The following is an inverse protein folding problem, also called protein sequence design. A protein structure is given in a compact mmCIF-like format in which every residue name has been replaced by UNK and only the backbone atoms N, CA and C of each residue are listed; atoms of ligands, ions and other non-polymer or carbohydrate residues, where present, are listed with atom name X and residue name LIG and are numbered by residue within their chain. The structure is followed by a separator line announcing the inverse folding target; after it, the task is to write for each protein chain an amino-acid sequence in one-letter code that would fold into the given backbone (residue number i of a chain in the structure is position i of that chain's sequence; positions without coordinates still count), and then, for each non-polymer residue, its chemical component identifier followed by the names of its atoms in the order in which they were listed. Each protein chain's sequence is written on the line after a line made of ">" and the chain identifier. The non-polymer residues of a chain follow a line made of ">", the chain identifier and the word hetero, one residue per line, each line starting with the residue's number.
data_IF_622599514944
#
_entry.id   IF_622599514944
#
_cell.length_a   1.000
_cell.length_b   1.000
_cell.length_c   1.000
_cell.angle_alpha   90.00
_cell.angle_beta   90.00
_cell.angle_gamma   90.00
#
_symmetry.space_group_name_H-M   'P 1'
#
loop_
_entity.id
_entity.type
_entity.pdbx_description
1 polymer ?
#
# COMPACT_ATOMS: atom_id res chain seq x y z
N UNK A 1 -5.33 21.71 -7.70
CA UNK A 1 -5.82 20.74 -8.39
C UNK A 1 -7.49 21.21 -8.29
N UNK A 2 -8.00 21.74 -9.42
CA UNK A 2 -9.64 22.02 -9.19
C UNK A 2 -10.02 21.21 -10.44
N UNK A 3 -10.54 19.90 -10.61
CA UNK A 3 -11.70 19.12 -11.02
C UNK A 3 -12.35 18.20 -10.13
N UNK A 4 -12.68 18.12 -9.13
CA UNK A 4 -13.41 16.94 -8.63
C UNK A 4 -14.57 16.03 -10.38
N UNK A 5 -14.91 17.08 -10.91
CA UNK A 5 -15.54 16.54 -12.19
C UNK A 5 -14.54 16.00 -13.43
N UNK A 6 -15.14 14.75 -13.60
CA UNK A 6 -14.65 14.14 -14.71
C UNK A 6 -15.08 14.84 -16.11
N UNK A 7 -14.39 14.39 -17.36
CA UNK A 7 -14.42 14.76 -18.71
C UNK A 7 -16.23 14.46 -19.16
N UNK A 8 -16.77 13.26 -18.44
CA UNK A 8 -18.29 13.02 -18.62
C UNK A 8 -18.84 13.44 -17.64
N UNK A 9 -19.89 14.82 -18.34
CA UNK A 9 -20.52 15.50 -17.58
C UNK A 9 -21.34 15.07 -16.17
N UNK A 10 -21.02 15.47 -15.17
CA UNK A 10 -21.84 14.97 -13.85
C UNK A 10 -21.57 13.73 -12.93
N UNK A 11 -20.32 13.30 -13.64
CA UNK A 11 -19.30 12.16 -12.68
C UNK A 11 -18.14 12.55 -12.10
N UNK A 12 -18.66 12.43 -10.81
CA UNK A 12 -17.04 12.79 -10.15
C UNK A 12 -16.02 11.61 -9.48
N UNK A 13 -14.88 12.03 -10.33
CA UNK A 13 -13.42 11.28 -10.03
C UNK A 13 -13.42 11.47 -8.84
N UNK A 14 -13.22 12.51 -8.10
CA UNK A 14 -12.94 12.24 -6.64
C UNK A 14 -13.96 12.16 -5.70
N UNK A 15 -13.71 10.73 -4.90
CA UNK A 15 -14.80 10.49 -4.01
C UNK A 15 -14.83 10.99 -2.59
N UNK A 16 -13.65 11.25 -2.40
CA UNK A 16 -12.92 11.48 -0.87
C UNK A 16 -13.75 13.20 -0.90
N UNK A 17 -14.92 12.93 -0.13
CA UNK A 17 -15.73 13.91 0.65
C UNK A 17 -14.97 15.49 1.33
N UNK A 18 -13.37 14.86 2.12
CA UNK A 18 -12.91 15.49 2.89
C UNK A 18 -11.88 16.73 1.65
N UNK A 19 -11.53 16.48 0.63
CA UNK A 19 -11.52 17.24 -0.54
C UNK A 19 -12.13 17.96 -1.02
N UNK A 20 -11.70 19.32 -1.09
CA UNK A 20 -13.00 20.65 -1.61
C UNK A 20 -12.00 21.63 -2.28
N UNK A 21 -13.20 21.93 -3.48
CA UNK A 21 -12.23 22.79 -4.03
C UNK A 21 -11.69 24.11 -3.30
N UNK A 22 -11.34 24.82 -3.24
CA UNK A 22 -10.60 26.18 -2.66
C UNK A 22 -10.44 26.31 -1.19
N UNK A 23 -10.32 25.09 -0.04
CA UNK A 23 -9.29 25.05 0.78
C UNK A 23 -8.17 24.01 0.69
N UNK A 24 -7.39 24.39 1.33
CA UNK A 24 -5.79 23.01 1.56
C UNK A 24 -6.80 22.27 2.06
N UNK A 25 -6.26 21.18 1.65
CA UNK A 25 -6.85 19.63 1.97
C UNK A 25 -5.20 18.88 2.65
N UNK A 26 -5.52 17.87 3.44
CA UNK A 26 -4.28 16.76 3.99
C UNK A 26 -5.22 15.60 3.79
N UNK A 27 -4.49 14.64 2.93
CA UNK A 27 -4.96 13.49 2.98
C UNK A 27 -3.96 12.47 3.50
N UNK A 28 -4.30 11.17 4.04
CA UNK A 28 -3.54 9.93 4.59
C UNK A 28 -3.10 9.69 3.37
N UNK A 29 -1.99 9.02 3.08
CA UNK A 29 -0.76 8.01 2.70
C UNK A 29 -0.79 6.83 3.10
N UNK A 30 -0.41 5.73 2.50
CA UNK A 30 0.01 4.59 3.12
C UNK A 30 1.08 4.43 3.09
N UNK A 31 2.09 4.65 3.58
CA UNK A 31 3.71 4.52 3.67
C UNK A 31 4.15 3.18 2.66
N UNK A 32 3.36 2.24 2.33
CA UNK A 32 3.95 0.98 1.49
C UNK A 32 3.79 1.71 0.00
N UNK A 33 2.74 3.14 -0.45
CA UNK A 33 3.00 3.68 -1.51
C UNK A 33 3.22 5.06 -1.55
N UNK A 34 4.59 5.47 -0.46
CA UNK A 34 5.18 6.49 -0.71
C UNK A 34 6.61 6.25 -0.78
N UNK A 35 7.74 6.26 -1.91
CA UNK A 35 8.38 6.07 -2.57
C UNK A 35 9.24 7.11 -2.57
N UNK A 36 10.93 6.81 -1.65
CA UNK A 36 11.26 8.17 -1.58
C UNK A 36 13.08 7.86 -2.10
N UNK A 37 13.85 8.53 -2.69
CA UNK A 37 14.89 7.56 -3.22
C UNK A 37 15.83 7.04 -2.62
N UNK A 38 16.68 6.18 -2.83
CA UNK A 38 18.08 5.46 -2.07
C UNK A 38 19.01 6.60 -1.07
N UNK A 39 18.84 6.33 0.16
CA UNK A 39 20.01 6.67 0.82
C UNK A 39 19.08 8.30 1.68
N UNK A 40 18.20 9.10 0.86
CA UNK A 40 17.67 10.37 2.18
C UNK A 40 16.57 9.24 3.01
N UNK A 41 16.81 10.11 4.28
CA UNK A 41 16.89 9.49 5.82
C UNK A 41 15.54 10.87 6.38
N UNK A 42 15.23 11.87 5.40
CA UNK A 42 14.25 12.56 5.98
C UNK A 42 13.20 13.45 4.98
N UNK A 43 12.05 14.01 4.76
CA UNK A 43 11.52 14.60 3.69
C UNK A 43 12.27 15.46 3.27
N UNK A 44 12.81 16.41 4.45
CA UNK A 44 13.56 17.45 3.86
C UNK A 44 14.91 17.68 2.89
N UNK A 45 15.74 16.26 3.13
CA UNK A 45 16.43 15.84 2.14
C UNK A 45 16.25 15.29 0.49
N UNK A 46 14.88 15.43 0.61
CA UNK A 46 14.21 14.40 -0.62
C UNK A 46 13.92 14.90 -1.73
N UNK A 47 15.24 14.70 -2.59
CA UNK A 47 14.98 15.39 -4.12
C UNK A 47 14.14 15.29 -5.08
N UNK A 48 13.24 14.25 -4.91
CA UNK A 48 11.94 13.76 -5.87
C UNK A 48 11.37 12.33 -4.66
N UNK A 49 10.08 12.67 -4.73
CA UNK A 49 9.19 12.09 -4.40
C UNK A 49 8.36 10.94 -5.50
N UNK A 50 8.05 10.02 -5.17
CA UNK A 50 6.85 9.20 -5.96
C UNK A 50 5.72 8.59 -5.05
N UNK A 51 4.50 8.96 -5.15
CA UNK A 51 3.43 8.83 -4.65
C UNK A 51 2.34 7.71 -5.64
N UNK A 52 2.72 6.47 -5.09
CA UNK A 52 1.90 5.42 -5.77
C UNK A 52 0.23 5.65 -5.50
N UNK A 53 -0.47 5.48 -7.26
CA UNK A 53 -2.15 6.11 -6.34
C UNK A 53 -2.52 4.64 -7.19
N UNK A 54 -3.23 3.76 -6.56
CA UNK A 54 -4.33 2.81 -7.40
C UNK A 54 -5.26 3.65 -7.66
N UNK A 55 -6.54 3.34 -8.68
CA UNK A 55 -7.49 3.91 -9.43
C UNK A 55 -7.81 3.00 -10.28
N UNK A 56 -8.66 3.22 -10.24
CA UNK A 56 -9.75 2.31 -11.83
C UNK A 56 -9.73 2.89 -13.28
N UNK A 57 -9.43 1.86 -14.17
CA UNK A 57 -9.20 2.50 -15.11
C UNK A 57 -10.18 3.45 -16.21
N UNK A 58 -11.21 3.18 -15.47
CA UNK A 58 -12.53 4.28 -15.91
C UNK A 58 -12.25 5.35 -15.44
N UNK A 59 -12.13 5.80 -14.03
CA UNK A 59 -11.80 7.03 -13.58
C UNK A 59 -10.41 7.66 -14.00
N UNK A 60 -9.00 6.78 -14.37
CA UNK A 60 -8.27 7.08 -14.81
C UNK A 60 -8.53 8.10 -16.27
N UNK A 61 -9.19 7.23 -16.89
CA UNK A 61 -9.49 7.54 -18.55
C UNK A 61 -10.47 8.97 -18.24
N UNK A 62 -11.66 9.30 -17.29
CA UNK A 62 -12.46 10.11 -17.11
C UNK A 62 -11.60 11.33 -16.44
N UNK A 63 -10.44 11.39 -15.70
CA UNK A 63 -9.66 12.71 -15.14
C UNK A 63 -9.10 13.32 -15.86
N UNK A 64 -9.68 14.89 -16.06
CA UNK A 64 -8.76 15.89 -17.21
C UNK A 64 -7.79 15.86 -16.24
N UNK A 65 -7.17 16.02 -15.23
CA UNK A 65 -5.65 16.03 -15.14
C UNK A 65 -4.70 14.72 -15.94
N UNK A 66 -5.29 13.79 -16.31
CA UNK A 66 -4.01 13.06 -17.23
C UNK A 66 -4.96 12.58 -18.79
N UNK A 67 -3.93 12.92 -19.53
CA UNK A 67 -3.91 12.96 -20.82
C UNK A 67 -3.21 11.33 -21.15
N UNK A 68 -3.45 11.75 -22.49
CA UNK A 68 -3.08 9.97 -23.63
C UNK A 68 -3.29 8.63 -22.85
N UNK A 69 -4.54 8.66 -22.49
CA UNK A 69 -5.16 7.42 -21.60
C UNK A 69 -5.98 6.52 -22.97
N UNK A 70 -6.05 7.00 -23.82
CA UNK A 70 -6.82 5.86 -24.83
C UNK A 70 -6.68 4.92 -24.80
N UNK A 71 -5.41 4.43 -24.86
CA UNK A 71 -4.42 3.18 -25.08
C UNK A 71 -4.30 2.50 -23.66
N UNK A 72 -4.49 3.27 -23.04
CA UNK A 72 -4.53 2.41 -21.74
C UNK A 72 -5.07 1.12 -21.50
N UNK A 73 -4.52 0.04 -20.50
CA UNK A 73 -5.12 -0.98 -20.53
C UNK A 73 -4.79 -1.43 -18.66
N UNK A 74 -5.82 -1.91 -17.97
CA UNK A 74 -5.85 -2.19 -16.88
C UNK A 74 -4.36 -3.30 -16.38
N UNK A 75 -3.31 -2.43 -15.46
CA UNK A 75 -2.47 -3.12 -15.83
C UNK A 75 -2.47 -4.15 -14.01
N UNK A 76 -1.80 -4.95 -14.38
CA UNK A 76 -1.33 -5.94 -13.47
C UNK A 76 -0.53 -4.92 -12.24
N UNK A 77 -1.48 -4.18 -10.98
CA UNK A 77 -0.38 -3.77 -9.63
C UNK A 77 0.91 -4.07 -9.47
N UNK A 78 2.02 -3.71 -10.28
CA UNK A 78 3.00 -4.19 -9.91
C UNK A 78 3.74 -4.04 -8.31
N UNK A 79 3.25 -3.19 -7.11
CA UNK A 79 3.28 -2.84 -6.04
C UNK A 79 2.41 -4.36 -5.13
N UNK A 80 1.68 -4.38 -5.60
CA UNK A 80 0.83 -5.51 -5.17
C UNK A 80 1.01 -6.79 -5.64
N UNK A 81 1.92 -6.90 -6.83
CA UNK A 81 2.40 -8.42 -7.07
C UNK A 81 4.21 -7.89 -5.74
N UNK A 82 4.51 -7.52 -5.31
CA UNK A 82 5.56 -7.45 -4.62
C UNK A 82 5.21 -8.05 -2.86
N UNK A 83 4.11 -8.31 -2.68
CA UNK A 83 3.45 -8.76 -0.88
C UNK A 83 3.64 -10.36 -1.39
N UNK A 84 3.65 -10.98 -0.73
CA UNK A 84 3.45 -12.14 0.03
C UNK A 84 2.11 -12.47 -0.53
N UNK A 85 1.03 -11.73 -0.48
CA UNK A 85 -0.49 -12.37 -0.61
C UNK A 85 -0.03 -11.73 -2.21
N UNK A 86 0.57 -11.61 -2.92
CA UNK A 86 -0.14 -11.02 -4.57
C UNK A 86 -1.33 -11.89 -5.16
N UNK A 87 -0.50 -13.29 -5.03
CA UNK A 87 -1.74 -13.85 -5.52
C UNK A 87 -3.22 -13.64 -5.16
N UNK A 88 -3.37 -13.23 -4.27
CA UNK A 88 -4.88 -12.84 -3.82
C UNK A 88 -5.19 -11.83 -3.92
N UNK A 89 -4.28 -10.86 -3.92
CA UNK A 89 -4.75 -9.64 -5.02
C UNK A 89 -4.99 -9.50 -6.49
N UNK A 90 -4.05 -10.54 -7.10
CA UNK A 90 -4.22 -11.16 -8.55
C UNK A 90 -5.90 -11.56 -8.47
N UNK A 91 -6.19 -12.24 -7.81
CA UNK A 91 -7.49 -12.84 -8.15
C UNK A 91 -8.51 -11.91 -7.78
N UNK A 92 -8.47 -11.68 -6.68
CA UNK A 92 -9.34 -10.00 -6.60
C UNK A 92 -9.57 -9.02 -7.77
N UNK A 93 -8.00 -8.78 -8.01
CA UNK A 93 -8.11 -7.88 -9.36
C UNK A 93 -8.34 -8.06 -10.79
N UNK A 94 -9.35 -9.51 -10.82
CA UNK A 94 -9.40 -9.97 -11.95
C UNK A 94 -10.86 -9.49 -12.36
N UNK A 95 -11.58 -8.88 -11.77
CA UNK A 95 -12.84 -8.47 -12.25
C UNK A 95 -12.51 -6.68 -11.72
N UNK A 96 -11.70 -6.02 -11.28
CA UNK A 96 -11.92 -4.72 -11.52
C UNK A 96 -10.50 -4.18 -12.71
N UNK A 97 -10.87 -3.48 -13.41
CA UNK A 97 -9.43 -2.87 -14.25
C UNK A 97 -9.09 -1.59 -13.19
N UNK A 98 -7.55 -2.09 -12.62
CA UNK A 98 -7.16 -1.13 -11.65
C UNK A 98 -5.95 -0.72 -12.74
N UNK A 99 -5.32 0.62 -12.32
CA UNK A 99 -4.28 1.07 -12.81
C UNK A 99 -3.70 1.36 -11.91
N UNK A 100 -1.86 1.26 -11.38
CA UNK A 100 -0.94 1.73 -11.05
C UNK A 100 -0.46 3.10 -11.47
N UNK A 101 -0.35 4.31 -10.65
CA UNK A 101 0.26 5.60 -11.25
C UNK A 101 1.17 5.73 -10.24
N UNK A 102 2.15 6.10 -11.09
CA UNK A 102 3.10 6.87 -10.08
C UNK A 102 3.25 8.58 -10.37
N UNK A 103 2.95 8.98 -9.26
CA UNK A 103 2.99 10.44 -9.14
C UNK A 103 4.17 10.98 -8.93
N UNK A 104 5.43 11.39 -9.38
CA UNK A 104 6.49 11.84 -9.16
C UNK A 104 6.75 13.55 -8.97
N UNK A 105 6.68 13.88 -7.80
CA UNK A 105 7.34 15.48 -7.47
C UNK A 105 8.64 15.39 -7.59
N UNK A 106 9.31 16.06 -8.41
CA UNK A 106 10.62 16.63 -8.82
C UNK A 106 10.80 18.25 -7.68
N UNK A 107 11.78 17.93 -6.58
CA UNK A 107 11.90 18.99 -5.84
C UNK A 107 13.08 19.68 -6.80
N UNK A 108 14.25 18.84 -7.45
CA UNK A 108 14.43 20.31 -8.09
C UNK A 108 14.55 20.64 -9.20
N UNK A 109 13.88 20.12 -10.05
CA UNK A 109 12.62 20.98 -11.17
C UNK A 109 11.83 21.78 -10.77
N UNK A 110 11.03 21.44 -9.51
CA UNK A 110 9.64 21.81 -9.01
C UNK A 110 8.81 21.69 -10.13
N UNK A 111 8.98 20.34 -10.37
CA UNK A 111 7.73 19.87 -11.84
C UNK A 111 7.23 18.57 -10.74
N UNK A 112 5.77 18.31 -11.45
CA UNK A 112 5.48 17.03 -11.32
C UNK A 112 4.61 16.18 -12.71
N UNK A 113 4.79 15.07 -12.46
CA UNK A 113 4.80 14.31 -13.96
C UNK A 113 4.36 13.06 -13.09
N UNK A 114 3.27 12.12 -13.70
CA UNK A 114 2.60 10.87 -14.03
C UNK A 114 3.15 9.87 -14.91
N UNK A 115 2.92 8.66 -14.38
CA UNK A 115 3.50 7.95 -15.69
C UNK A 115 2.78 6.52 -15.06
N UNK A 116 2.40 5.32 -15.57
CA UNK A 116 2.33 3.86 -15.51
C UNK A 116 2.86 2.91 -15.61
N UNK A 117 3.78 2.14 -15.02
CA UNK A 117 4.71 1.27 -15.53
C UNK A 117 3.98 0.43 -16.39
N UNK A 118 5.10 0.27 -17.73
CA UNK A 118 4.83 -0.61 -18.88
C UNK A 118 4.26 -0.07 -20.05
N UNK A 119 3.93 1.42 -19.80
CA UNK A 119 3.26 2.71 -20.65
C UNK A 119 3.98 3.21 -20.75
N UNK A 120 4.60 3.83 -22.04
CA UNK A 120 5.65 4.44 -22.62
C UNK A 120 5.28 6.06 -22.37
N UNK A 121 4.31 6.63 -22.75
CA UNK A 121 3.63 7.83 -22.37
C UNK A 121 3.65 8.14 -21.13
N UNK A 122 3.88 9.27 -20.57
CA UNK A 122 3.41 10.16 -19.73
C UNK A 122 2.03 10.81 -19.56
N UNK A 123 1.25 9.94 -18.62
CA UNK A 123 -0.49 10.37 -18.43
C UNK A 123 -0.02 11.28 -18.11
N UNK A 124 0.13 11.86 -17.58
CA UNK A 124 0.57 13.41 -17.09
C UNK A 124 2.13 14.01 -17.11
N UNK A 125 1.92 14.78 -18.11
CA UNK A 125 3.40 15.58 -18.82
C UNK A 125 4.02 16.13 -17.80
N UNK A 126 5.50 16.09 -17.93
CA UNK A 126 6.36 17.06 -16.78
C UNK A 126 5.62 18.40 -16.82
N UNK A 127 5.09 19.38 -16.08
CA UNK A 127 4.75 20.64 -15.78
C UNK A 127 5.13 21.24 -14.33
N UNK A 128 4.80 22.50 -13.77
CA UNK A 128 5.40 23.44 -12.77
C UNK A 128 4.19 22.96 -12.06
N UNK A 129 4.59 22.06 -10.64
CA UNK A 129 4.25 21.96 -9.48
C UNK A 129 3.63 23.27 -8.28
N UNK A 130 3.08 23.85 -8.88
CA UNK A 130 2.23 24.87 -8.32
C UNK A 130 2.22 24.76 -6.47
N UNK A 131 2.20 23.55 -5.84
CA UNK A 131 2.23 22.97 -4.27
C UNK A 131 3.21 23.41 -3.55
N UNK A 132 4.51 23.06 -5.01
CA UNK A 132 5.95 23.59 -3.89
C UNK A 132 6.39 24.55 -3.61
N UNK A 133 5.60 24.80 -2.50
CA UNK A 133 6.06 26.36 -2.12
C UNK A 133 7.01 26.59 -0.83
N UNK A 134 6.95 25.36 0.14
CA UNK A 134 8.00 25.61 0.84
C UNK A 134 8.19 24.01 1.09
N UNK A 135 8.67 23.46 0.14
CA UNK A 135 9.70 21.91 -0.25
C UNK A 135 8.66 21.21 -0.80
N UNK A 136 8.37 19.62 -0.43
CA UNK A 136 7.61 18.81 -0.90
C UNK A 136 6.36 18.94 -0.59
N UNK A 137 4.66 19.14 -1.00
CA UNK A 137 3.54 18.93 -0.16
C UNK A 137 3.61 17.61 0.68
N UNK A 138 4.29 17.01 1.48
CA UNK A 138 3.90 16.04 2.67
C UNK A 138 4.70 16.12 3.66
N UNK A 139 3.98 15.31 4.29
CA UNK A 139 4.38 15.54 6.36
C UNK A 139 4.74 14.17 6.56
N UNK A 140 5.64 13.87 6.88
CA UNK A 140 5.83 12.53 7.38
C UNK A 140 5.41 12.50 8.66
N UNK A 141 6.16 11.11 9.23
CA UNK A 141 5.67 11.09 11.06
C UNK A 141 6.02 9.73 11.22
N UNK A 142 7.24 9.42 11.73
CA UNK A 142 7.80 8.86 12.01
C UNK A 142 7.95 8.65 14.29
N UNK A 143 7.64 7.78 14.71
CA UNK A 143 7.90 7.11 16.12
C UNK A 143 8.98 7.03 16.54
N UNK A 144 9.62 5.55 15.70
CA UNK A 144 11.00 5.41 16.14
C UNK A 144 12.25 5.78 15.25
N UNK A 145 12.40 7.04 15.10
CA UNK A 145 13.36 7.19 13.79
C UNK A 145 14.50 6.31 13.51
N UNK A 146 15.50 6.17 12.61
CA UNK A 146 16.41 5.09 12.31
C UNK A 146 17.39 6.01 11.46
N UNK A 147 18.15 5.62 11.92
CA UNK A 147 19.93 6.46 10.93
C UNK A 147 20.38 6.12 9.93
N UNK A 148 19.29 4.81 9.34
CA UNK A 148 20.12 3.80 8.05
C UNK A 148 19.20 3.63 7.03
N UNK A 149 17.61 4.14 7.70
CA UNK A 149 16.49 3.80 7.09
C UNK A 149 15.52 4.84 6.71
N UNK A 150 15.04 5.59 5.64
CA UNK A 150 13.59 6.25 6.11
C UNK A 150 12.72 5.79 7.09
N UNK A 151 12.04 4.83 6.69
CA UNK A 151 11.46 4.35 7.44
C UNK A 151 11.63 3.84 8.66
N UNK A 152 11.10 3.96 9.52
CA UNK A 152 11.44 3.84 11.01
C UNK A 152 10.90 2.28 11.51
N UNK A 153 11.50 1.64 12.53
CA UNK A 153 11.06 0.03 12.74
C UNK A 153 9.68 0.60 13.64
N UNK A 154 8.95 -0.32 13.38
CA UNK A 154 7.33 -0.57 13.60
C UNK A 154 7.48 -1.31 15.38
N UNK A 155 6.62 -0.46 16.43
CA UNK A 155 6.44 -1.28 17.67
C UNK A 155 6.49 -2.47 17.73
N UNK A 156 5.68 -2.83 16.94
CA UNK A 156 4.85 -4.19 16.54
C UNK A 156 5.95 -5.09 16.34
N UNK A 157 6.67 -4.63 15.32
CA UNK A 157 8.00 -5.95 14.82
C UNK A 157 8.79 -5.77 16.41
N UNK A 158 9.14 -5.08 17.14
CA UNK A 158 9.53 -5.63 18.89
C UNK A 158 8.57 -6.85 19.26
N UNK A 159 7.46 -6.80 19.34
CA UNK A 159 6.66 -7.19 20.40
C UNK A 159 6.07 -8.61 19.53
N UNK A 160 6.08 -8.86 18.17
CA UNK A 160 5.71 -10.10 17.82
C UNK A 160 6.52 -11.16 18.25
N UNK A 161 7.09 -11.47 18.12
CA UNK A 161 8.20 -12.58 18.85
C UNK A 161 7.71 -13.42 19.94
N UNK A 162 7.23 -12.04 21.16
CA UNK A 162 6.64 -12.19 22.30
C UNK A 162 5.12 -13.20 21.93
N UNK A 163 4.57 -12.70 21.38
CA UNK A 163 3.19 -13.03 20.63
C UNK A 163 3.49 -13.96 19.89
N UNK A 164 4.12 -14.41 19.18
CA UNK A 164 4.58 -16.00 18.21
C UNK A 164 4.80 -16.59 19.41
N UNK A 165 5.20 -16.58 20.45
CA UNK A 165 5.58 -17.92 21.34
C UNK A 165 4.55 -17.92 22.23
N UNK A 166 3.78 -16.68 22.61
CA UNK A 166 2.26 -17.42 23.76
C UNK A 166 1.21 -17.93 22.55
N UNK A 167 1.42 -17.61 21.26
CA UNK A 167 0.26 -18.01 19.85
C UNK A 167 0.84 -19.80 19.84
N UNK A 168 2.24 -19.83 19.89
CA UNK A 168 2.57 -21.72 19.93
C UNK A 168 2.38 -22.30 21.51
N UNK A 169 2.10 -21.45 22.87
CA UNK A 169 2.76 -22.32 23.70
C UNK A 169 0.73 -22.69 23.61
N UNK A 170 -0.13 -21.75 23.65
CA UNK A 170 -1.22 -21.64 22.93
C UNK A 170 -1.76 -23.22 22.73
N UNK A 171 -1.47 -23.06 21.72
CA UNK A 171 -1.36 -24.33 20.11
C UNK A 171 -1.23 -25.50 21.08
N UNK A 172 0.54 -25.54 21.46
CA UNK A 172 0.44 -26.87 22.32
C UNK A 172 -0.15 -27.34 23.72
N UNK A 173 -1.27 -26.32 24.42
CA UNK A 173 -1.54 -26.65 25.58
C UNK A 173 -3.18 -27.02 24.79
N UNK A 174 -3.32 -26.75 23.66
CA UNK A 174 -4.48 -26.94 22.86
C UNK A 174 -4.35 -29.05 22.80
N UNK A 175 -3.10 -29.20 22.02
CA UNK A 175 -2.69 -30.36 21.72
C UNK A 175 -2.59 -31.63 22.51
N UNK A 176 -2.13 -31.05 23.91
CA UNK A 176 -2.18 -31.76 24.58
C UNK A 176 -3.11 -32.37 25.66
N UNK A 177 -4.31 -30.75 25.44
CA UNK A 177 -5.32 -31.58 26.34
C UNK A 177 -6.16 -32.38 25.45
N UNK A 178 -5.99 -32.13 23.98
CA UNK A 178 -6.75 -33.45 23.13
C UNK A 178 -6.51 -34.72 23.01
N UNK A 179 -4.97 -34.95 22.81
CA UNK A 179 -4.10 -36.07 23.61
C UNK A 179 -4.41 -36.85 25.04
N UNK A 180 -4.48 -35.80 25.92
CA UNK A 180 -5.80 -36.12 27.27
C UNK A 180 -6.31 -36.96 27.18
N UNK A 181 -7.39 -36.29 26.17
CA UNK A 181 -8.93 -36.61 26.14
C UNK A 181 -8.46 -37.95 25.62
N UNK A 182 -8.12 -38.38 24.39
CA UNK A 182 -8.14 -39.35 23.73
C UNK A 182 -7.46 -40.71 24.71
N UNK A 183 -6.37 -40.14 25.52
CA UNK A 183 -5.76 -41.44 26.32
C UNK A 183 -6.84 -41.39 27.48
N UNK A 184 -7.41 -40.95 28.16
CA UNK A 184 -8.68 -41.39 29.19
C UNK A 184 -9.30 -41.91 28.45
N UNK A 185 -10.02 -41.93 26.67
CA UNK A 185 -11.29 -42.88 26.74
C UNK A 185 -10.51 -43.95 26.26
N UNK A 186 -9.29 -44.20 25.67
CA UNK A 186 -8.60 -45.27 25.56
C UNK A 186 -8.91 -46.25 26.66
N UNK A 187 -8.11 -45.60 27.90
CA UNK A 187 -8.52 -46.10 29.31
C UNK A 187 -9.93 -46.78 29.65
N UNK A 188 -10.60 -46.36 29.66
CA UNK A 188 -12.17 -45.95 29.70
C UNK A 188 -12.47 -47.21 28.84
N UNK A 189 -12.28 -47.35 27.45
CA UNK A 189 -13.01 -48.29 26.48
C UNK A 189 -12.28 -49.75 26.67
N UNK A 190 -11.33 -49.59 27.78
CA UNK A 190 -10.17 -51.03 27.96
C UNK A 190 -9.44 -51.66 26.81
N UNK A 191 -9.11 -50.66 25.86
CA UNK A 191 -8.23 -51.44 24.77
C UNK A 191 -6.85 -51.06 25.45
N UNK A 192 -6.34 -51.95 26.28
CA UNK A 192 -5.06 -52.18 26.73
C UNK A 192 -4.06 -52.38 25.72
N UNK A 193 -3.29 -51.30 24.31
CA UNK A 193 -2.48 -51.46 23.52
C UNK A 193 -1.27 -51.82 24.38
N UNK A 194 -0.73 -53.16 24.54
CA UNK A 194 0.90 -53.39 24.97
C UNK A 194 1.70 -53.00 24.00
N UNK A 195 2.52 -51.66 24.09
CA UNK A 195 3.50 -51.89 22.73
C UNK A 195 4.57 -52.77 23.17
N UNK A 196 4.80 -53.67 22.32
CA UNK A 196 6.27 -54.89 22.71
C UNK A 196 7.62 -54.01 22.90
N UNK A 197 8.29 -54.62 24.13
CA UNK A 197 9.53 -53.79 24.03
C UNK A 197 10.70 -54.32 22.46
#
# INVERSE_FOLDING_TARGET
>A
PISQLGKKKGERVEYNTNVKPGMPWGVRIMPDFFIVPFGVRTLEDCPWVDHVIIKSLADVKNDPKYKNTRELEGTHTEMVTKDNNAEFYKEMGKDNDLVEIHEIRDFKRKEIKSLVPGYDEWIRPPQEDIMQVEGLPYVDFTFNEDTEYYWGASDVQIIEPQQLEVNEARTQAMLHRRIALVKFLIEENGLIYTFPE
#
